data_IF_442513979978
#
_entry.id   IF_442513979978
#
_cell.length_a   1.000
_cell.length_b   1.000
_cell.length_c   1.000
_cell.angle_alpha   90.00
_cell.angle_beta   90.00
_cell.angle_gamma   90.00
#
_symmetry.space_group_name_H-M   'P 1'
#
loop_
_entity.id
_entity.type
_entity.pdbx_description
1 polymer ?
#
# COMPACT_ATOMS: atom_id res chain seq x y z
N UNK A 1 -14.57 -9.97 13.86
CA UNK A 1 -13.22 -9.94 14.45
C UNK A 1 -12.48 -8.46 13.51
N UNK A 2 -11.54 -7.79 14.28
CA UNK A 2 -10.81 -6.61 13.52
C UNK A 2 -10.06 -6.95 12.55
N UNK A 3 -10.45 -6.88 11.48
CA UNK A 3 -9.42 -6.82 10.25
C UNK A 3 -8.83 -5.33 10.25
N UNK A 4 -7.23 -5.92 11.12
CA UNK A 4 -5.93 -5.22 11.10
C UNK A 4 -5.64 -4.89 9.76
N UNK A 5 -6.36 -3.81 8.77
CA UNK A 5 -6.36 -3.38 7.99
C UNK A 5 -4.33 -2.77 7.96
N UNK A 6 -3.59 -3.44 7.15
CA UNK A 6 -1.87 -2.70 7.28
C UNK A 6 -1.39 -2.33 5.56
N UNK A 7 -1.39 -1.98 5.23
CA UNK A 7 -0.47 -1.13 4.61
C UNK A 7 1.22 -1.24 4.22
N UNK A 8 1.97 -2.36 4.20
CA UNK A 8 2.89 -2.34 4.25
C UNK A 8 4.18 -1.22 4.83
N UNK A 9 3.90 -0.14 4.14
CA UNK A 9 4.17 1.23 4.43
C UNK A 9 3.69 2.15 5.55
N UNK A 10 3.72 2.37 6.58
CA UNK A 10 2.89 3.19 7.34
C UNK A 10 2.77 4.71 6.74
N UNK A 11 3.85 4.96 5.72
CA UNK A 11 3.51 6.57 5.19
C UNK A 11 2.26 6.27 4.26
N UNK A 12 1.89 5.31 3.29
CA UNK A 12 0.72 4.95 3.00
C UNK A 12 -0.55 4.74 3.45
N UNK A 13 -0.73 4.75 4.85
CA UNK A 13 -2.08 4.35 5.70
C UNK A 13 -2.18 6.36 5.44
N UNK A 14 -0.68 7.31 6.30
CA UNK A 14 -0.94 8.26 6.32
C UNK A 14 -1.67 9.17 5.05
N UNK A 15 -0.84 8.66 3.54
CA UNK A 15 -1.10 8.98 2.60
C UNK A 15 -2.98 8.94 2.13
N UNK A 16 -3.20 7.68 2.32
CA UNK A 16 -4.04 7.20 2.28
C UNK A 16 -5.69 7.94 3.43
N UNK A 17 -5.04 7.91 4.32
CA UNK A 17 -5.63 8.86 5.60
C UNK A 17 -6.17 10.19 5.17
N UNK A 18 -4.75 11.10 4.37
CA UNK A 18 -5.13 12.46 3.82
C UNK A 18 -5.98 12.50 2.68
N UNK A 19 -6.10 11.56 1.47
CA UNK A 19 -6.26 12.01 0.24
C UNK A 19 -8.09 11.06 0.02
N UNK A 20 -8.17 10.13 1.12
CA UNK A 20 -8.70 9.46 0.56
C UNK A 20 -9.97 8.51 1.48
N UNK A 21 -9.87 8.83 2.80
CA UNK A 21 -10.44 8.65 4.08
C UNK A 21 -11.90 9.28 4.07
N UNK A 22 -11.92 10.30 3.42
CA UNK A 22 -13.70 10.71 2.99
C UNK A 22 -14.43 9.71 2.13
N UNK A 23 -14.00 9.19 1.31
CA UNK A 23 -14.21 8.43 0.34
C UNK A 23 -14.56 6.67 0.82
N UNK A 24 -14.43 6.24 1.80
CA UNK A 24 -14.33 4.99 2.87
C UNK A 24 -14.47 5.02 3.81
N UNK A 25 -14.75 6.16 4.43
CA UNK A 25 -15.66 6.11 5.68
C UNK A 25 -17.20 6.35 5.86
N UNK A 26 -17.69 5.44 6.64
CA UNK A 26 -18.87 4.81 6.78
C UNK A 26 -19.56 4.39 5.29
N UNK A 27 -18.33 3.73 4.69
CA UNK A 27 -19.11 3.27 3.43
C UNK A 27 -19.02 1.42 3.24
N UNK A 28 -20.42 0.47 3.07
CA UNK A 28 -20.13 -0.45 2.54
C UNK A 28 -19.22 -0.48 0.98
N UNK A 29 -17.74 -1.74 1.24
CA UNK A 29 -17.08 -1.50 0.78
C UNK A 29 -16.61 -3.06 0.43
N UNK A 30 -15.76 -3.49 -0.40
CA UNK A 30 -15.59 -5.00 -0.40
C UNK A 30 -13.72 -5.19 -0.52
N UNK A 31 -13.53 -5.56 0.33
CA UNK A 31 -11.75 -5.34 0.62
C UNK A 31 -11.41 -6.74 -0.20
N UNK A 32 -10.75 -6.71 -1.24
CA UNK A 32 -9.62 -8.03 -1.70
C UNK A 32 -8.72 -7.98 -1.48
N UNK A 33 -8.00 -9.09 -1.02
CA UNK A 33 -6.63 -9.21 -0.64
C UNK A 33 -6.16 -10.78 -0.04
N UNK A 34 -4.89 -10.45 0.88
CA UNK A 34 -4.62 -12.00 1.46
C UNK A 34 -4.58 -12.09 3.04
N UNK A 35 -5.08 -12.90 3.71
CA UNK A 35 -5.39 -13.06 5.00
C UNK A 35 -4.00 -13.12 5.42
N UNK A 36 -3.11 -13.08 6.18
CA UNK A 36 -1.55 -13.30 6.43
C UNK A 36 -1.61 -13.73 8.19
N UNK A 37 -1.40 -15.19 8.45
CA UNK A 37 -1.38 -16.36 9.35
C UNK A 37 -0.44 -15.94 9.98
N UNK A 38 -0.09 -15.32 10.90
CA UNK A 38 1.57 -14.01 11.82
C UNK A 38 0.67 -14.44 13.24
N UNK A 39 1.98 -14.35 14.11
CA UNK A 39 1.70 -14.04 15.64
C UNK A 39 0.55 -13.25 15.86
N UNK A 40 0.35 -11.93 15.30
CA UNK A 40 -0.87 -11.39 14.54
C UNK A 40 -1.36 -10.89 13.63
N UNK A 41 -2.50 -11.73 13.33
CA UNK A 41 -3.17 -11.89 12.12
C UNK A 41 -3.28 -10.42 11.46
N UNK A 42 -3.72 -10.22 10.20
CA UNK A 42 -3.87 -9.12 9.60
C UNK A 42 -4.25 -9.53 8.27
N UNK A 43 -4.37 -8.38 7.77
CA UNK A 43 -5.39 -8.53 5.94
C UNK A 43 -4.51 -7.13 5.13
N UNK A 44 -3.50 -8.35 4.11
CA UNK A 44 -3.06 -7.22 3.23
C UNK A 44 -3.99 -6.88 1.77
N UNK A 45 -4.21 -5.95 1.65
CA UNK A 45 -5.40 -5.52 0.64
C UNK A 45 -4.48 -5.18 -0.58
N UNK A 46 -5.10 -5.76 -1.85
CA UNK A 46 -4.63 -5.95 -2.60
C UNK A 46 -5.48 -4.65 -3.70
N UNK A 47 -7.09 -4.74 -3.57
CA UNK A 47 -7.97 -3.37 -4.05
C UNK A 47 -9.15 -3.24 -3.65
N UNK A 48 -10.17 -2.49 -3.37
CA UNK A 48 -11.18 -2.19 -2.53
C UNK A 48 -12.10 -1.92 -4.03
N UNK A 49 -13.41 -2.54 -3.68
CA UNK A 49 -14.28 -1.74 -4.55
C UNK A 49 -15.56 -1.34 -3.76
N UNK A 50 -15.58 -0.49 -4.53
CA UNK A 50 -17.01 0.33 -3.95
C UNK A 50 -17.71 0.75 -4.85
N UNK A 51 -19.21 0.66 -5.17
CA UNK A 51 -19.72 1.32 -6.14
C UNK A 51 -19.61 0.78 -7.36
N UNK A 52 -19.04 -0.59 -7.86
CA UNK A 52 -18.87 -1.12 -8.72
C UNK A 52 -17.41 -0.66 -9.29
N UNK A 53 -16.76 0.43 -8.46
CA UNK A 53 -15.27 1.06 -8.95
C UNK A 53 -14.07 0.27 -8.34
N UNK A 54 -13.58 0.52 -8.96
CA UNK A 54 -11.48 -0.61 -8.65
C UNK A 54 -11.26 0.25 -8.30
N UNK A 55 -10.73 0.59 -7.05
CA UNK A 55 -9.65 1.04 -6.23
C UNK A 55 -8.63 0.13 -5.94
N UNK A 56 -7.44 0.36 -6.82
CA UNK A 56 -6.10 -0.24 -6.52
C UNK A 56 -5.51 0.26 -5.36
N UNK A 57 -4.62 -0.60 -4.32
CA UNK A 57 -3.67 -0.29 -3.99
C UNK A 57 -2.35 -0.49 -4.89
N UNK A 58 -1.80 0.81 -4.81
CA UNK A 58 -0.78 1.04 -5.80
C UNK A 58 0.69 0.65 -4.96
N UNK A 59 0.45 0.05 -3.91
CA UNK A 59 1.88 -0.38 -2.29
C UNK A 59 3.02 -1.56 -3.94
N UNK A 60 2.51 -2.33 -4.50
CA UNK A 60 3.11 -3.08 -5.64
C UNK A 60 4.14 -2.61 -6.47
N UNK A 61 3.33 -1.61 -7.29
CA UNK A 61 4.22 -1.04 -8.15
C UNK A 61 4.94 0.07 -7.71
N UNK A 62 4.13 1.15 -6.48
CA UNK A 62 4.91 1.67 -6.01
C UNK A 62 6.84 1.28 -5.12
N UNK A 63 6.26 0.46 -4.53
CA UNK A 63 7.56 -0.37 -3.86
C UNK A 63 8.53 -0.82 -5.06
N UNK A 64 8.15 -1.32 -6.12
CA UNK A 64 9.39 -1.39 -7.18
C UNK A 64 9.96 -0.23 -7.54
N UNK A 65 9.32 0.79 -7.63
CA UNK A 65 9.86 1.77 -8.14
C UNK A 65 10.70 2.65 -7.56
N UNK A 66 10.01 2.57 -6.22
CA UNK A 66 11.10 2.90 -4.50
C UNK A 66 12.73 2.22 -5.00
N UNK A 67 12.24 0.46 -5.06
CA UNK A 67 13.89 0.55 -4.99
C UNK A 67 14.33 0.08 -6.20
N UNK A 68 13.94 0.36 -7.76
CA UNK A 68 14.39 0.81 -8.57
C UNK A 68 15.45 1.79 -8.81
N UNK A 69 14.65 3.17 -7.86
CA UNK A 69 14.87 4.24 -7.87
C UNK A 69 15.81 4.63 -6.90
N UNK A 70 16.23 3.82 -5.69
CA UNK A 70 17.37 3.52 -4.86
C UNK A 70 18.61 3.37 -5.71
N UNK A 71 18.29 2.01 -6.16
CA UNK A 71 19.38 0.94 -7.09
C UNK A 71 20.10 2.06 -8.05
N UNK A 72 19.19 2.90 -8.31
CA UNK A 72 19.53 3.74 -9.54
C UNK A 72 20.96 4.75 -8.85
N UNK A 73 20.22 5.32 -7.50
CA UNK A 73 21.00 6.17 -7.26
C UNK A 73 22.19 5.94 -6.58
N UNK A 74 21.97 4.17 -5.99
CA UNK A 74 23.22 4.10 -5.70
C UNK A 74 24.18 3.87 -6.73
N UNK A 75 24.55 3.33 -8.18
CA UNK A 75 24.85 3.33 -9.13
C UNK A 75 25.20 4.51 -9.46
N UNK A 76 24.36 5.76 -9.37
CA UNK A 76 25.23 6.71 -10.24
C UNK A 76 25.92 7.69 -8.80
N UNK A 77 25.43 7.17 -7.29
CA UNK A 77 26.40 7.64 -6.40
C UNK A 77 27.66 7.10 -6.81
N UNK A 78 27.88 5.80 -6.77
CA UNK A 78 29.59 5.04 -7.03
C UNK A 78 29.99 5.84 -8.06
N UNK A 79 29.45 6.08 -9.51
CA UNK A 79 30.12 7.08 -10.33
C UNK A 79 30.46 8.48 -10.56
N UNK A 80 29.91 9.12 -9.06
CA UNK A 80 29.94 10.65 -9.00
C UNK A 80 31.08 10.51 -7.90
N UNK A 81 31.53 9.25 -6.88
CA UNK A 81 32.48 9.58 -5.80
C UNK A 81 33.65 8.39 -5.79
N UNK A 82 33.39 7.91 -7.30
CA UNK A 82 34.44 6.82 -7.79
C UNK A 82 35.30 7.37 -8.76
#
# INVERSE_FOLDING_TARGET
>A
MLVDYKQPLKIFETLFGLFKVDKFQEKEVQVIGWYKRSMRPYFVCKYIIKDEERYQCYNYLLTKIVAYALIILGVLLKFILG
#
